data_IF_300853405362
#
_entry.id   IF_300853405362
#
_cell.length_a   1.000
_cell.length_b   1.000
_cell.length_c   1.000
_cell.angle_alpha   90.00
_cell.angle_beta   90.00
_cell.angle_gamma   90.00
#
_symmetry.space_group_name_H-M   'P 1'
#
loop_
_entity.id
_entity.type
_entity.pdbx_description
1 polymer ?
#
# COMPACT_ATOMS: atom_id res chain seq x y z
N UNK A 1 -4.89 27.98 4.59
CA UNK A 1 -5.96 27.84 5.05
C UNK A 1 -6.41 26.77 3.42
N UNK A 2 -5.99 26.90 2.56
CA UNK A 2 -6.35 25.80 1.60
C UNK A 2 -6.19 24.35 1.79
N UNK A 3 -4.84 24.40 2.23
CA UNK A 3 -4.45 23.11 2.01
C UNK A 3 -4.96 22.17 3.45
N UNK A 4 -5.73 22.99 4.83
CA UNK A 4 -6.24 22.17 5.66
C UNK A 4 -7.90 22.20 5.02
N UNK A 5 -7.98 22.89 4.35
CA UNK A 5 -9.32 22.80 3.88
C UNK A 5 -9.80 21.22 3.15
N UNK A 6 -8.38 21.38 1.95
CA UNK A 6 -8.19 19.71 0.86
C UNK A 6 -8.34 18.81 2.12
N UNK A 7 -7.28 18.48 3.40
CA UNK A 7 -7.26 17.88 4.29
C UNK A 7 -8.40 17.82 4.78
N UNK A 8 -9.02 18.19 5.45
CA UNK A 8 -10.58 17.93 6.17
C UNK A 8 -11.44 17.24 4.82
N UNK A 9 -11.47 18.02 3.67
CA UNK A 9 -12.65 17.78 2.74
C UNK A 9 -12.03 15.84 2.42
N UNK A 10 -10.76 15.08 1.91
CA UNK A 10 -9.91 14.45 1.77
C UNK A 10 -10.41 13.12 2.52
N UNK A 11 -9.89 13.53 4.19
CA UNK A 11 -10.75 12.97 5.04
C UNK A 11 -11.92 12.69 5.14
N UNK A 12 -13.09 13.25 5.57
CA UNK A 12 -14.46 13.10 5.31
C UNK A 12 -14.89 12.03 4.15
N UNK A 13 -14.33 12.31 2.72
CA UNK A 13 -14.99 11.64 1.98
C UNK A 13 -14.27 10.57 1.91
N UNK A 14 -12.92 10.09 2.86
CA UNK A 14 -12.40 8.21 2.97
C UNK A 14 -13.19 8.12 3.78
N UNK A 15 -13.88 8.84 5.05
CA UNK A 15 -14.58 8.02 5.99
C UNK A 15 -16.05 7.88 5.29
N UNK A 16 -16.42 8.91 4.61
CA UNK A 16 -17.57 8.22 3.97
C UNK A 16 -17.62 6.87 3.09
N UNK A 17 -16.21 6.77 1.92
CA UNK A 17 -16.30 5.67 1.18
C UNK A 17 -15.78 4.40 2.03
N UNK A 18 -15.20 4.47 3.16
CA UNK A 18 -14.94 3.67 4.22
C UNK A 18 -16.24 3.11 4.60
N UNK A 19 -17.59 4.00 5.71
CA UNK A 19 -18.27 3.73 5.60
C UNK A 19 -19.56 2.82 4.30
N UNK A 20 -19.26 3.03 3.30
CA UNK A 20 -20.35 2.69 2.31
C UNK A 20 -19.29 1.09 1.80
N UNK A 21 -18.24 1.28 2.26
CA UNK A 21 -17.89 -0.64 1.55
C UNK A 21 -18.31 -1.28 3.42
N UNK A 22 -18.14 -0.90 4.29
CA UNK A 22 -18.59 -1.48 5.31
C UNK A 22 -20.53 -1.91 4.99
N UNK A 23 -21.05 -0.93 4.71
CA UNK A 23 -22.42 -1.45 3.94
C UNK A 23 -22.64 -2.38 3.24
N UNK A 24 -22.04 -2.02 1.87
CA UNK A 24 -21.86 -3.12 0.63
C UNK A 24 -21.57 -4.67 0.96
N UNK A 25 -20.29 -4.51 1.76
CA UNK A 25 -19.98 -5.69 2.54
C UNK A 25 -21.23 -6.83 2.96
N UNK A 26 -21.95 -6.37 3.47
CA UNK A 26 -23.65 -7.25 3.73
C UNK A 26 -24.84 -6.77 3.12
N UNK A 27 -24.41 -6.22 1.89
CA UNK A 27 -25.73 -5.78 0.98
C UNK A 27 -26.81 -6.83 0.53
N UNK A 28 -26.35 -7.83 0.25
CA UNK A 28 -27.03 -9.10 0.60
C UNK A 28 -27.32 -10.06 1.34
N UNK A 29 -28.53 -10.02 1.72
CA UNK A 29 -28.57 -11.35 3.11
C UNK A 29 -27.67 -12.43 2.47
N UNK A 30 -27.01 -12.90 3.67
CA UNK A 30 -26.27 -14.40 3.36
C UNK A 30 -25.05 -14.83 2.33
N UNK A 31 -24.70 -13.12 2.35
CA UNK A 31 -23.46 -13.53 1.39
C UNK A 31 -22.43 -12.28 1.39
N UNK A 32 -21.39 -13.01 1.74
CA UNK A 32 -20.59 -11.95 2.36
C UNK A 32 -18.99 -11.46 1.68
N UNK A 33 -19.35 -10.34 0.90
CA UNK A 33 -18.44 -9.54 0.08
C UNK A 33 -17.14 -9.41 -0.08
N UNK A 34 -16.39 -10.17 0.32
CA UNK A 34 -14.74 -10.29 1.26
C UNK A 34 -14.09 -9.29 0.14
N UNK A 35 -13.74 -9.43 -1.16
CA UNK A 35 -13.10 -8.92 -2.65
C UNK A 35 -13.82 -7.94 -3.32
N UNK A 36 -12.95 -7.00 -3.30
CA UNK A 36 -13.31 -5.55 -4.29
C UNK A 36 -14.01 -6.24 -5.58
N UNK A 37 -12.97 -6.99 -6.21
CA UNK A 37 -13.70 -7.62 -7.71
C UNK A 37 -15.14 -8.28 -7.20
N UNK A 38 -15.48 -9.17 -6.31
CA UNK A 38 -16.84 -9.47 -6.13
C UNK A 38 -18.27 -8.24 -5.96
N UNK A 39 -17.55 -7.50 -5.21
CA UNK A 39 -18.41 -5.64 -4.92
C UNK A 39 -18.43 -5.71 -6.56
N UNK A 40 -17.59 -5.74 -7.01
CA UNK A 40 -17.76 -4.62 -8.61
C UNK A 40 -18.70 -5.60 -9.90
N UNK A 41 -18.67 -7.10 -9.02
CA UNK A 41 -19.13 -7.51 -10.28
C UNK A 41 -20.64 -8.03 -9.67
N UNK A 42 -20.89 -7.97 -8.63
CA UNK A 42 -22.44 -7.31 -7.94
C UNK A 42 -22.71 -5.91 -8.50
N UNK A 43 -21.84 -4.74 -8.61
CA UNK A 43 -22.69 -3.84 -8.73
C UNK A 43 -22.85 -3.50 -10.09
N UNK A 44 -21.47 -3.82 -11.14
CA UNK A 44 -21.92 -3.62 -12.29
C UNK A 44 -21.62 -4.67 -13.49
N UNK A 45 -21.47 -6.05 -13.15
CA UNK A 45 -22.50 -7.32 -13.66
C UNK A 45 -20.91 -7.89 -13.74
N UNK A 46 -20.79 -9.30 -14.15
CA UNK A 46 -20.25 -10.24 -13.83
C UNK A 46 -18.49 -9.64 -14.56
N UNK A 47 -18.82 -9.40 -15.89
CA UNK A 47 -18.18 -9.30 -16.74
C UNK A 47 -17.48 -7.54 -16.56
N UNK A 48 -18.16 -6.65 -16.72
CA UNK A 48 -18.17 -5.36 -16.51
C UNK A 48 -17.52 -4.92 -15.12
N UNK A 49 -17.85 -5.37 -14.06
CA UNK A 49 -17.20 -4.76 -12.69
C UNK A 49 -15.80 -5.64 -12.90
N UNK A 50 -15.54 -7.09 -13.53
CA UNK A 50 -14.02 -7.50 -12.89
C UNK A 50 -13.34 -6.20 -14.04
N UNK A 51 -13.26 -6.09 -15.07
CA UNK A 51 -12.51 -5.22 -16.39
C UNK A 51 -12.48 -4.03 -15.58
N UNK A 52 -12.89 -3.04 -14.59
CA UNK A 52 -13.01 -1.93 -14.23
C UNK A 52 -12.04 -2.00 -12.66
N UNK A 53 -12.35 -3.12 -11.79
CA UNK A 53 -11.98 -2.84 -10.55
C UNK A 53 -10.40 -3.55 -10.75
N UNK A 54 -10.36 -4.56 -11.47
CA UNK A 54 -9.09 -5.25 -11.28
C UNK A 54 -7.40 -4.39 -12.14
N UNK A 55 -7.75 -3.70 -13.15
CA UNK A 55 -6.65 -2.73 -13.63
C UNK A 55 -6.53 -1.75 -13.09
N UNK A 56 -7.62 -1.08 -12.08
CA UNK A 56 -7.06 0.05 -11.15
C UNK A 56 -6.40 -0.41 -9.56
N UNK A 57 -6.70 -1.66 -9.45
CA UNK A 57 -6.14 -2.87 -8.47
C UNK A 57 -4.97 -2.56 -8.83
N UNK A 58 -4.79 -3.31 -9.70
CA UNK A 58 -2.66 -3.34 -10.28
C UNK A 58 -2.66 -2.48 -10.65
N UNK A 59 -3.04 -1.36 -11.19
CA UNK A 59 -2.24 -0.12 -11.27
C UNK A 59 -1.72 0.56 -9.69
N UNK A 60 -2.58 0.50 -8.65
CA UNK A 60 -2.07 1.13 -7.88
C UNK A 60 -1.16 0.45 -6.62
N UNK A 61 -1.45 -1.41 -7.04
CA UNK A 61 -0.45 -2.10 -6.12
C UNK A 61 0.81 -2.04 -6.74
N UNK A 62 1.51 -1.92 -7.84
CA UNK A 62 2.59 -2.02 -9.10
C UNK A 62 2.90 -0.79 -8.87
N UNK A 63 2.20 0.62 -8.46
CA UNK A 63 2.87 1.93 -8.51
C UNK A 63 3.05 1.95 -7.05
N UNK A 64 2.32 1.57 -6.40
CA UNK A 64 3.27 1.76 -4.40
C UNK A 64 3.74 1.20 -4.56
N UNK A 65 4.49 -0.21 -4.91
CA UNK A 65 5.28 -0.91 -4.90
C UNK A 65 6.59 -0.27 -5.53
N UNK A 66 6.46 0.31 -6.77
CA UNK A 66 7.45 1.06 -7.32
C UNK A 66 8.30 2.01 -6.56
N UNK A 67 7.26 3.21 -6.30
CA UNK A 67 7.61 3.99 -5.13
C UNK A 67 8.03 3.74 -3.99
N UNK A 68 7.76 2.90 -3.01
CA UNK A 68 8.36 2.45 -1.63
C UNK A 68 9.77 1.68 -1.81
N UNK A 69 9.67 1.36 -3.18
CA UNK A 69 11.52 0.66 -3.41
C UNK A 69 12.43 1.60 -3.72
N UNK A 70 11.58 2.97 -4.68
CA UNK A 70 12.79 3.74 -4.55
C UNK A 70 12.92 4.69 -3.22
N UNK A 71 11.77 5.17 -2.86
CA UNK A 71 11.83 5.88 -1.55
C UNK A 71 12.83 4.90 -0.13
N UNK A 72 12.69 4.17 -0.26
CA UNK A 72 13.76 3.10 0.67
C UNK A 72 14.79 3.41 0.44
N UNK A 73 15.17 2.81 -1.21
CA UNK A 73 16.03 2.81 -1.01
C UNK A 73 17.04 4.40 -1.24
N UNK A 74 16.42 5.36 -1.72
CA UNK A 74 16.63 7.08 -1.35
C UNK A 74 16.65 7.26 0.28
N UNK A 75 16.20 6.55 0.84
CA UNK A 75 16.48 6.68 2.60
C UNK A 75 17.57 5.85 2.69
N UNK A 76 17.77 4.91 2.43
CA UNK A 76 18.62 3.86 3.18
C UNK A 76 20.12 5.04 2.46
N UNK A 77 20.43 5.28 1.04
CA UNK A 77 21.11 6.59 0.72
C UNK A 77 21.66 7.33 1.88
N UNK A 78 20.51 8.40 2.20
CA UNK A 78 20.53 9.64 2.98
C UNK A 78 21.05 8.90 4.34
N UNK A 79 21.04 7.89 4.84
CA UNK A 79 21.32 7.35 6.23
C UNK A 79 22.89 7.17 5.90
N UNK A 80 23.27 6.34 5.08
CA UNK A 80 24.35 6.30 4.55
C UNK A 80 25.63 7.42 4.21
N UNK A 81 24.87 8.44 3.76
CA UNK A 81 25.55 9.27 3.67
C UNK A 81 26.00 10.76 4.73
N UNK A 82 24.82 10.56 5.92
CA UNK A 82 25.02 11.19 6.93
C UNK A 82 25.87 10.59 7.57
N UNK A 83 26.10 8.99 8.23
CA UNK A 83 26.96 7.98 8.83
C UNK A 83 28.40 8.22 8.65
N UNK A 84 28.62 8.38 7.25
CA UNK A 84 30.02 8.59 6.31
C UNK A 84 30.10 9.38 5.47
N UNK A 85 30.73 10.42 6.37
CA UNK A 85 31.24 12.11 5.71
C UNK A 85 32.08 11.71 4.43
N UNK A 86 32.57 10.84 4.25
CA UNK A 86 34.33 10.71 3.59
C UNK A 86 34.11 9.57 2.32
N UNK A 87 32.97 8.65 2.47
CA UNK A 87 32.68 7.19 1.71
C UNK A 87 32.50 8.08 0.28
N UNK A 88 32.72 6.83 -0.65
CA UNK A 88 32.30 7.24 -2.10
C UNK A 88 31.21 7.15 -2.59
N UNK A 89 30.57 8.06 -3.11
CA UNK A 89 29.13 7.97 -3.41
C UNK A 89 28.80 6.71 -4.10
N UNK A 90 27.73 5.88 -3.47
CA UNK A 90 27.44 4.17 -4.14
C UNK A 90 26.12 5.17 -4.79
N UNK A 91 25.73 4.44 -6.55
CA UNK A 91 24.95 4.26 -7.08
C UNK A 91 23.73 3.52 -6.44
N UNK A 92 22.55 4.53 -6.02
CA UNK A 92 21.29 4.78 -5.70
C UNK A 92 20.76 3.27 -5.97
N UNK A 93 20.75 2.42 -7.59
CA UNK A 93 20.52 1.37 -7.74
C UNK A 93 21.07 -0.12 -6.71
N UNK A 94 21.96 0.32 -6.14
CA UNK A 94 22.40 -0.37 -5.05
C UNK A 94 21.69 -0.62 -4.02
N UNK A 95 21.43 0.59 -3.54
CA UNK A 95 20.33 0.63 -2.35
C UNK A 95 19.28 0.74 -2.38
N UNK A 96 18.51 0.34 -3.63
CA UNK A 96 17.22 -0.06 -4.21
C UNK A 96 17.09 -1.47 -3.92
N UNK A 97 18.31 -2.62 -3.92
CA UNK A 97 18.39 -3.73 -4.59
C UNK A 97 18.50 -3.53 -2.84
N UNK A 98 19.32 -3.42 -2.05
CA UNK A 98 19.23 -3.81 -0.55
C UNK A 98 18.38 -3.50 -0.20
N UNK A 99 17.41 -2.62 -0.29
CA UNK A 99 15.93 -2.70 0.09
C UNK A 99 15.39 -3.41 0.03
N UNK A 100 15.31 -4.15 -1.99
CA UNK A 100 14.28 -5.06 -1.96
C UNK A 100 14.00 -6.43 -1.42
N UNK A 101 15.98 -6.70 -1.38
CA UNK A 101 15.92 -8.06 -0.74
C UNK A 101 15.23 -8.37 0.42
N UNK A 102 15.36 -8.17 1.69
CA UNK A 102 15.22 -8.72 2.69
C UNK A 102 12.70 -8.40 2.35
N UNK A 103 12.27 -7.49 1.32
CA UNK A 103 10.82 -7.42 1.14
C UNK A 103 10.87 -9.01 0.15
N UNK A 104 11.56 -9.08 -0.75
CA UNK A 104 11.43 -10.26 -1.61
C UNK A 104 11.67 -11.64 -0.48
N UNK A 105 12.68 -11.75 0.27
CA UNK A 105 12.49 -12.55 1.04
C UNK A 105 11.17 -13.14 1.90
N UNK A 106 11.03 -12.19 2.41
CA UNK A 106 9.65 -11.79 2.96
C UNK A 106 8.08 -11.53 2.00
N UNK A 107 8.21 -12.00 0.62
CA UNK A 107 7.38 -12.19 -0.29
C UNK A 107 7.32 -13.97 -0.54
N UNK A 108 8.41 -14.48 -0.01
CA UNK A 108 8.57 -16.35 -0.47
C UNK A 108 8.06 -16.71 0.97
N UNK A 109 7.55 -16.06 2.17
CA UNK A 109 7.41 -16.57 3.44
C UNK A 109 5.38 -16.37 3.58
N UNK A 110 4.89 -18.01 3.31
CA UNK A 110 3.30 -17.68 3.55
C UNK A 110 2.90 -17.50 4.48
N UNK A 111 3.25 -17.12 5.72
CA UNK A 111 2.69 -17.00 6.73
C UNK A 111 2.46 -15.82 7.23
N UNK A 112 1.18 -15.50 7.54
CA UNK A 112 1.06 -13.70 8.10
C UNK A 112 1.10 -13.39 8.96
N UNK A 113 1.38 -14.87 10.29
CA UNK A 113 2.70 -14.02 11.56
C UNK A 113 4.12 -13.87 11.31
N UNK A 114 4.52 -13.96 10.22
CA UNK A 114 5.45 -13.32 9.54
C UNK A 114 5.70 -11.76 9.62
N UNK A 115 4.69 -11.31 9.61
CA UNK A 115 4.51 -9.97 8.93
C UNK A 115 3.97 -9.01 10.57
N UNK A 116 3.37 -9.73 11.20
CA UNK A 116 2.78 -9.14 12.49
C UNK A 116 3.99 -8.10 12.97
N UNK A 117 5.26 -8.82 12.93
CA UNK A 117 6.35 -7.83 13.17
C UNK A 117 6.66 -6.86 12.49
N UNK A 118 6.56 -6.65 11.41
CA UNK A 118 6.31 -5.37 10.32
C UNK A 118 4.94 -4.36 10.71
N UNK A 119 4.02 -5.20 11.55
CA UNK A 119 3.42 -4.50 11.37
C UNK A 119 3.16 -3.88 12.57
N UNK A 120 3.82 -4.26 13.97
CA UNK A 120 4.04 -3.87 14.91
C UNK A 120 5.18 -2.92 15.56
N UNK A 121 6.55 -2.82 14.22
CA UNK A 121 7.19 -1.59 13.59
C UNK A 121 6.67 -0.51 13.23
N UNK A 122 5.69 -0.68 12.41
CA UNK A 122 4.91 0.62 11.14
C UNK A 122 4.16 1.18 12.72
N UNK A 123 3.54 0.33 13.53
CA UNK A 123 2.58 0.63 14.51
C UNK A 123 3.66 1.84 15.40
N UNK A 124 4.84 1.65 16.07
CA UNK A 124 5.47 2.07 17.06
C UNK A 124 6.20 3.64 16.23
N UNK A 125 6.19 3.13 14.85
CA UNK A 125 7.07 4.72 13.97
C UNK A 125 5.91 5.23 14.18
N UNK A 126 4.61 5.20 13.86
CA UNK A 126 3.40 5.94 13.76
C UNK A 126 2.68 6.69 15.08
N UNK A 127 3.31 6.39 16.12
CA UNK A 127 3.10 7.05 17.42
C UNK A 127 4.29 8.43 18.18
#
# INVERSE_FOLDING_TARGET
VPGITVLLLSWIITLYTLWQMVEMHEMVPGKRFNRYHELGQQAFGKKLGLYIVVPQQLIVEVGINIVYMVTGGQSLQKVHETVCGECKPIRLTYFILIFAAPQFFLSQLPNFNSISAISLTAAVMSL
#
